data_IF_275811280050
#
_entry.id   IF_275811280050
#
_cell.length_a   1.000
_cell.length_b   1.000
_cell.length_c   1.000
_cell.angle_alpha   90.00
_cell.angle_beta   90.00
_cell.angle_gamma   90.00
#
_symmetry.space_group_name_H-M   'P 1'
#
loop_
_entity.id
_entity.type
_entity.pdbx_description
1 polymer ?
#
# COMPACT_ATOMS: atom_id res chain seq x y z
N UNK A 1 -16.27 -11.92 18.06
CA UNK A 1 -16.90 -12.02 16.80
C UNK A 1 -16.53 -10.50 16.39
N UNK A 2 -15.47 -9.81 17.18
CA UNK A 2 -16.05 -7.86 16.19
C UNK A 2 -14.48 -8.05 15.88
N UNK A 3 -13.49 -8.93 16.38
CA UNK A 3 -11.71 -9.51 16.10
C UNK A 3 -11.84 -9.87 14.20
N UNK A 4 -12.89 -10.95 13.89
CA UNK A 4 -12.66 -11.08 12.50
C UNK A 4 -12.93 -10.34 12.16
N UNK A 5 -14.34 -9.69 12.07
CA UNK A 5 -14.91 -8.45 11.21
C UNK A 5 -14.03 -7.38 11.05
N UNK A 6 -12.84 -6.54 11.68
CA UNK A 6 -11.96 -5.61 12.13
C UNK A 6 -10.99 -6.39 11.05
N UNK A 7 -10.70 -7.36 11.05
CA UNK A 7 -9.47 -8.04 10.11
C UNK A 7 -9.35 -8.10 8.99
N UNK A 8 -11.12 -8.74 8.66
CA UNK A 8 -11.71 -8.35 7.18
C UNK A 8 -11.89 -7.38 6.66
N UNK A 9 -12.14 -6.39 7.23
CA UNK A 9 -11.84 -4.55 7.18
C UNK A 9 -10.54 -4.33 6.50
N UNK A 10 -9.77 -4.56 7.44
CA UNK A 10 -8.39 -3.92 7.65
C UNK A 10 -7.84 -4.82 6.33
N UNK A 11 -7.88 -6.17 5.94
CA UNK A 11 -7.29 -7.68 4.80
C UNK A 11 -8.29 -6.52 3.52
N UNK A 12 -9.50 -5.92 3.36
CA UNK A 12 -9.92 -5.69 2.77
C UNK A 12 -9.28 -3.54 2.20
N UNK A 13 -8.99 -3.33 3.15
CA UNK A 13 -8.04 -2.04 2.98
C UNK A 13 -6.72 -2.33 2.10
N UNK A 14 -6.14 -3.19 2.42
CA UNK A 14 -4.58 -3.98 2.19
C UNK A 14 -4.98 -4.29 0.80
N UNK A 15 -5.86 -4.68 0.50
CA UNK A 15 -6.01 -5.25 -1.17
C UNK A 15 -6.21 -3.74 -2.07
N UNK A 16 -7.05 -3.17 -1.35
CA UNK A 16 -7.89 -1.81 -2.04
C UNK A 16 -6.48 -1.01 -2.70
N UNK A 17 -5.27 -0.95 -1.57
CA UNK A 17 -4.30 -0.37 -1.56
C UNK A 17 -3.24 -1.45 -2.92
N UNK A 18 -3.52 -2.45 -2.92
CA UNK A 18 -2.56 -3.02 -3.92
C UNK A 18 -3.22 -3.09 -5.39
N UNK A 19 -4.72 -3.25 -5.59
CA UNK A 19 -5.52 -2.26 -6.66
C UNK A 19 -5.14 -1.10 -7.20
N UNK A 20 -5.00 0.49 -6.08
CA UNK A 20 -4.64 1.00 -6.76
C UNK A 20 -3.04 1.25 -6.85
N UNK A 21 -2.07 0.26 -6.41
CA UNK A 21 -0.62 0.21 -6.83
C UNK A 21 -0.75 -0.59 -8.12
N UNK A 22 -1.68 -1.69 -8.73
CA UNK A 22 -1.59 -2.32 -9.64
C UNK A 22 -2.27 -1.48 -11.07
N UNK A 23 -3.10 -0.44 -10.91
CA UNK A 23 -3.21 0.55 -11.70
C UNK A 23 -2.02 1.75 -12.02
N UNK A 24 -1.64 1.89 -11.21
CA UNK A 24 -0.86 2.88 -10.83
C UNK A 24 0.71 2.21 -12.33
N UNK A 25 0.65 1.00 -11.89
CA UNK A 25 1.82 0.38 -12.99
C UNK A 25 1.36 -0.04 -14.46
N UNK A 26 0.17 -0.02 -14.66
CA UNK A 26 -0.24 -0.28 -15.77
C UNK A 26 -0.20 1.42 -16.57
N UNK A 27 -0.42 2.37 -15.96
CA UNK A 27 0.18 3.55 -16.30
C UNK A 27 1.36 4.05 -17.00
N UNK A 28 2.50 3.28 -16.43
CA UNK A 28 4.30 3.34 -16.66
C UNK A 28 4.24 3.14 -17.96
N UNK A 29 5.26 3.71 -19.06
CA UNK A 29 5.60 3.12 -20.22
C UNK A 29 6.29 1.17 -19.77
N UNK A 30 5.71 0.38 -20.93
CA UNK A 30 6.70 -0.37 -21.06
C UNK A 30 7.84 -0.67 -21.26
N UNK A 31 8.18 -2.00 -20.69
CA UNK A 31 9.92 -2.25 -21.21
C UNK A 31 10.77 -1.58 -20.75
N UNK A 32 10.40 -0.15 -19.67
CA UNK A 32 11.54 -0.02 -19.11
C UNK A 32 11.43 -0.24 -17.69
N UNK A 33 12.31 -0.22 -16.61
CA UNK A 33 12.54 -0.12 -14.88
C UNK A 33 11.68 -0.13 -14.33
N UNK A 34 10.94 -0.16 -13.08
CA UNK A 34 10.22 0.87 -12.17
C UNK A 34 10.75 1.59 -11.77
N UNK A 35 10.73 2.36 -11.54
CA UNK A 35 10.82 3.17 -10.52
C UNK A 35 11.14 3.55 -9.45
N UNK A 36 12.43 3.78 -8.25
CA UNK A 36 12.17 3.60 -7.11
C UNK A 36 11.43 4.12 -6.30
N UNK A 37 10.24 4.97 -6.74
CA UNK A 37 9.75 6.01 -5.89
C UNK A 37 8.32 5.19 -6.33
N UNK A 38 7.91 4.35 -7.65
CA UNK A 38 6.70 3.49 -7.41
C UNK A 38 7.34 2.10 -6.37
N UNK A 39 8.71 1.59 -6.27
CA UNK A 39 8.86 0.71 -5.39
C UNK A 39 9.02 0.79 -4.23
N UNK A 40 8.71 2.21 -3.47
CA UNK A 40 8.35 2.60 -1.91
C UNK A 40 7.21 2.58 -2.03
N UNK A 41 6.28 2.65 -2.68
CA UNK A 41 4.56 2.75 -2.89
C UNK A 41 4.35 1.06 -2.36
N UNK A 42 4.66 0.19 -3.24
CA UNK A 42 4.78 -1.36 -2.85
C UNK A 42 5.42 -1.45 -1.46
N UNK A 43 6.39 -0.80 -0.96
CA UNK A 43 6.73 -1.14 0.83
C UNK A 43 6.26 -0.44 1.23
N UNK A 44 5.06 0.78 1.09
CA UNK A 44 4.43 1.31 2.26
C UNK A 44 2.98 0.32 1.98
N UNK A 45 2.79 -0.30 1.59
CA UNK A 45 1.31 -1.24 1.56
C UNK A 45 2.46 -2.64 2.53
N UNK A 46 3.14 -3.13 1.97
CA UNK A 46 3.68 -3.67 3.35
C UNK A 46 3.84 -3.70 4.44
N UNK A 47 4.25 -2.15 4.54
CA UNK A 47 4.31 -1.42 6.44
C UNK A 47 2.79 -1.60 6.30
N UNK A 48 2.16 -0.83 5.76
CA UNK A 48 0.40 -0.88 6.08
C UNK A 48 -0.14 -1.83 6.75
N UNK A 49 -0.08 -3.42 6.29
CA UNK A 49 -0.25 -4.74 6.50
C UNK A 49 0.34 -5.22 8.03
N UNK A 50 2.01 -4.73 7.94
CA UNK A 50 2.44 -4.60 9.57
C UNK A 50 1.65 -3.72 10.85
N UNK A 51 1.72 -2.36 10.31
CA UNK A 51 0.45 -1.27 11.26
C UNK A 51 -0.82 -2.27 11.41
N UNK A 52 -1.69 -3.10 10.62
CA UNK A 52 -2.66 -3.50 10.97
C UNK A 52 -2.62 -5.10 11.32
N UNK A 53 -1.50 -5.90 11.45
CA UNK A 53 -1.64 -6.96 11.72
C UNK A 53 -0.38 -7.02 12.38
N UNK A 54 0.84 -6.20 12.61
CA UNK A 54 2.09 -7.21 13.52
C UNK A 54 2.49 -6.26 14.16
N UNK A 55 1.51 -4.86 15.08
CA UNK A 55 1.73 -3.79 16.17
C UNK A 55 3.07 -4.40 16.69
N UNK A 56 2.83 -4.98 17.49
CA UNK A 56 4.76 -5.18 18.72
C UNK A 56 5.85 -5.32 17.62
N UNK A 57 5.92 -5.36 16.17
CA UNK A 57 6.76 -5.10 15.14
C UNK A 57 7.48 -3.66 15.17
N UNK A 58 6.04 -2.78 15.19
CA UNK A 58 6.31 -1.73 14.30
C UNK A 58 6.47 -1.35 13.20
N UNK A 59 6.37 -0.14 12.73
CA UNK A 59 6.36 0.02 11.47
C UNK A 59 8.24 0.47 10.88
N UNK A 60 8.82 0.45 9.90
CA UNK A 60 10.11 1.08 9.74
C UNK A 60 9.89 2.74 9.09
N UNK A 61 8.25 3.64 9.04
CA UNK A 61 7.97 4.81 9.19
C UNK A 61 6.96 5.16 8.68
N UNK A 62 5.76 5.83 9.55
CA UNK A 62 4.50 6.12 9.93
C UNK A 62 4.02 5.86 8.41
N UNK A 63 2.74 4.86 8.56
CA UNK A 63 2.11 4.78 7.03
C UNK A 63 0.25 5.10 7.24
N UNK A 64 -0.17 5.15 6.55
CA UNK A 64 -1.69 4.60 6.64
C UNK A 64 -2.35 5.06 4.87
N UNK A 65 -2.92 4.29 4.76
CA UNK A 65 -4.16 4.29 3.35
C UNK A 65 -4.06 5.73 2.82
N UNK A 66 -4.58 6.86 3.12
CA UNK A 66 -3.98 7.79 3.06
C UNK A 66 -3.02 8.49 2.43
N UNK A 67 -1.68 8.27 2.81
CA UNK A 67 -0.66 8.27 2.11
C UNK A 67 0.04 7.49 1.33
N UNK A 68 -0.35 6.41 1.03
CA UNK A 68 -0.37 5.66 -0.18
C UNK A 68 -1.01 6.37 -1.15
N UNK A 69 -2.50 6.33 -1.05
CA UNK A 69 -3.23 7.19 -1.93
C UNK A 69 -2.28 8.44 -2.49
N UNK A 70 -1.75 9.03 -1.33
CA UNK A 70 -1.34 10.37 -1.97
C UNK A 70 0.39 10.36 -2.56
N UNK A 71 0.84 9.21 -2.23
CA UNK A 71 2.30 8.84 -2.71
C UNK A 71 1.92 8.69 -4.37
N UNK A 72 0.50 7.56 -4.42
CA UNK A 72 0.47 7.41 -6.21
C UNK A 72 -0.01 8.27 -6.89
N UNK A 73 -0.78 9.23 -6.03
CA UNK A 73 -1.16 10.11 -6.56
C UNK A 73 -0.09 11.38 -7.04
N UNK A 74 0.74 11.07 -6.45
CA UNK A 74 1.85 12.01 -6.90
C UNK A 74 3.33 11.05 -8.00
N UNK A 75 2.36 10.02 -8.16
CA UNK A 75 3.23 9.34 -9.25
C UNK A 75 2.37 8.83 -10.70
N UNK A 76 1.23 9.45 -10.13
CA UNK A 76 0.21 8.56 -11.46
C UNK A 76 0.52 9.96 -13.01
N UNK A 77 0.92 10.01 -13.69
CA UNK A 77 1.05 10.65 -14.99
C UNK A 77 -0.23 11.64 -15.51
#
# INVERSE_FOLDING_TARGET
PTAVQRDTTRMAKVHEMQDEYAWLLEQLPQGRPVGQEVLDVRWMIEELRVSYFAHALGTAFPVSDKRIVKAIDALAP
#
